data_IF_272189390773
#
_entry.id   IF_272189390773
#
_cell.length_a   1.000
_cell.length_b   1.000
_cell.length_c   1.000
_cell.angle_alpha   90.00
_cell.angle_beta   90.00
_cell.angle_gamma   90.00
#
_symmetry.space_group_name_H-M   'P 1'
#
loop_
_entity.id
_entity.type
_entity.pdbx_description
1 polymer ?
#
# COMPACT_ATOMS: atom_id res chain seq x y z
N UNK A 1 64.81 -42.85 50.76
CA UNK A 1 64.56 -42.84 49.25
C UNK A 1 65.28 -41.47 48.52
N UNK A 2 65.75 -40.59 49.20
CA UNK A 2 67.05 -40.17 48.07
C UNK A 2 66.84 -40.01 46.56
N UNK A 3 67.90 -39.20 45.82
CA UNK A 3 68.35 -38.78 44.97
C UNK A 3 67.13 -37.27 44.79
N UNK A 4 67.58 -35.86 44.81
CA UNK A 4 68.65 -35.09 44.28
C UNK A 4 69.04 -34.84 43.07
N UNK A 5 69.25 -34.05 42.56
CA UNK A 5 69.81 -33.04 41.36
C UNK A 5 69.34 -32.23 40.32
N UNK A 6 69.60 -31.13 39.95
CA UNK A 6 70.58 -30.10 40.66
C UNK A 6 69.93 -29.04 39.86
N UNK A 7 70.48 -27.53 39.91
CA UNK A 7 70.53 -26.62 39.07
C UNK A 7 71.58 -26.23 38.46
N UNK A 8 71.16 -25.64 37.42
CA UNK A 8 72.00 -24.74 36.00
C UNK A 8 71.34 -23.53 35.71
N UNK A 9 71.33 -22.31 36.36
CA UNK A 9 71.45 -21.24 35.59
C UNK A 9 72.57 -21.01 34.11
N UNK A 10 71.89 -20.54 32.95
CA UNK A 10 72.88 -19.49 32.04
C UNK A 10 72.26 -18.42 31.58
N UNK A 11 72.69 -16.87 31.97
CA UNK A 11 72.16 -15.75 31.85
C UNK A 11 72.80 -15.85 30.05
N UNK A 12 72.01 -14.90 29.37
CA UNK A 12 72.86 -14.72 28.10
C UNK A 12 71.81 -13.47 27.22
N UNK A 13 72.74 -12.33 27.47
CA UNK A 13 71.64 -11.24 26.55
C UNK A 13 72.21 -10.90 25.20
N UNK A 14 71.88 -10.95 24.33
CA UNK A 14 71.31 -10.81 22.74
C UNK A 14 69.78 -10.76 22.36
N UNK A 15 69.67 -9.66 21.70
CA UNK A 15 69.54 -8.24 21.17
C UNK A 15 68.60 -8.15 20.29
N UNK A 16 68.12 -7.05 20.37
CA UNK A 16 66.35 -6.34 19.19
C UNK A 16 66.90 -5.99 17.85
N UNK A 17 66.53 -6.95 17.03
CA UNK A 17 66.05 -6.34 15.60
C UNK A 17 64.58 -5.51 15.60
N UNK A 18 64.56 -4.40 15.40
CA UNK A 18 63.90 -3.44 14.60
C UNK A 18 62.99 -4.01 13.57
N UNK A 19 61.58 -3.33 13.60
CA UNK A 19 61.03 -2.92 12.89
C UNK A 19 60.51 -4.12 11.50
N UNK A 20 59.39 -4.40 11.61
CA UNK A 20 58.38 -5.30 10.78
C UNK A 20 57.40 -4.25 10.03
N UNK A 21 57.49 -3.63 9.05
CA UNK A 21 56.89 -2.24 8.48
C UNK A 21 55.55 -3.47 7.88
N UNK A 22 54.52 -4.15 7.94
CA UNK A 22 53.69 -4.44 7.78
C UNK A 22 52.95 -3.13 6.87
N UNK A 23 52.92 -2.98 6.22
CA UNK A 23 51.65 -1.96 5.19
C UNK A 23 50.91 -2.88 5.23
N UNK A 24 49.82 -1.96 5.59
CA UNK A 24 48.05 -2.29 5.64
C UNK A 24 48.00 -2.68 3.56
N UNK A 25 47.52 -3.71 3.32
CA UNK A 25 46.94 -3.18 1.73
C UNK A 25 46.10 -2.22 1.53
N UNK A 26 46.10 -0.76 1.37
CA UNK A 26 44.98 -0.52 0.57
C UNK A 26 44.04 -0.85 -0.24
N UNK A 27 42.82 -1.11 0.41
CA UNK A 27 41.61 -1.65 -0.30
C UNK A 27 41.67 -0.56 -1.58
N UNK A 28 41.26 -0.91 -2.43
CA UNK A 28 40.82 -0.64 -3.50
C UNK A 28 39.36 0.34 -3.62
N UNK A 29 39.32 1.74 -3.17
CA UNK A 29 38.13 2.39 -3.49
C UNK A 29 37.20 1.69 -4.25
N UNK A 30 36.33 1.01 -4.36
CA UNK A 30 35.45 0.08 -5.45
C UNK A 30 34.67 1.14 -5.99
N UNK A 31 35.15 1.51 -7.11
CA UNK A 31 34.32 2.77 -7.94
C UNK A 31 32.51 2.22 -7.97
N UNK A 32 32.09 3.35 -7.29
CA UNK A 32 31.20 2.83 -7.42
C UNK A 32 29.92 2.99 -8.30
N UNK A 33 29.63 2.15 -8.98
CA UNK A 33 28.61 2.13 -10.52
C UNK A 33 27.99 2.97 -9.72
N UNK A 34 27.08 3.73 -11.01
CA UNK A 34 26.23 4.09 -10.89
C UNK A 34 25.11 3.08 -10.79
N UNK A 35 24.29 3.14 -9.62
CA UNK A 35 23.09 2.27 -8.75
C UNK A 35 21.92 2.43 -10.45
N UNK A 36 21.46 1.38 -10.94
CA UNK A 36 20.48 1.67 -11.42
C UNK A 36 19.51 2.25 -10.66
N UNK A 37 18.30 3.11 -11.73
CA UNK A 37 17.39 3.45 -10.91
C UNK A 37 16.54 2.51 -10.11
N UNK A 38 16.13 2.06 -8.90
CA UNK A 38 15.59 0.93 -8.70
C UNK A 38 14.08 0.82 -8.94
N UNK A 39 14.08 -0.57 -9.50
CA UNK A 39 13.18 -0.49 -10.36
C UNK A 39 11.30 -0.61 -8.87
N UNK A 40 10.54 -0.54 -9.15
CA UNK A 40 9.03 -0.84 -8.34
C UNK A 40 8.64 -1.76 -7.91
N UNK A 41 8.75 -3.03 -6.83
CA UNK A 41 8.48 -4.23 -6.42
C UNK A 41 10.46 -4.35 -5.64
N UNK A 42 11.21 -3.69 -6.23
CA UNK A 42 12.68 -3.53 -5.07
C UNK A 42 13.30 -2.45 -4.33
N UNK A 43 12.17 -1.38 -4.33
CA UNK A 43 12.79 -0.44 -3.12
C UNK A 43 12.29 -0.66 -1.86
N UNK A 44 13.33 -0.76 -1.23
CA UNK A 44 12.30 -0.87 0.41
C UNK A 44 12.44 0.85 1.54
N UNK A 45 11.58 0.94 1.99
CA UNK A 45 10.89 1.93 2.40
C UNK A 45 12.54 2.20 3.85
N UNK A 46 12.60 3.46 3.91
CA UNK A 46 13.38 3.81 4.85
C UNK A 46 12.47 3.69 6.05
N UNK A 47 13.54 3.76 7.52
CA UNK A 47 12.26 3.26 8.61
C UNK A 47 12.00 4.91 8.80
N UNK A 48 11.69 6.20 8.53
CA UNK A 48 11.17 7.23 9.01
C UNK A 48 9.42 6.98 7.92
N UNK A 49 10.05 6.51 6.56
CA UNK A 49 9.12 6.50 6.15
C UNK A 49 8.00 4.88 6.82
N UNK A 50 8.75 4.03 6.91
CA UNK A 50 7.69 2.73 7.68
C UNK A 50 7.15 3.47 9.28
N UNK A 51 7.66 4.18 9.79
CA UNK A 51 6.82 4.91 10.68
C UNK A 51 5.95 5.86 10.29
N UNK A 52 5.89 6.68 9.73
CA UNK A 52 4.83 7.34 8.81
C UNK A 52 3.79 6.55 8.36
N UNK A 53 4.05 5.63 7.59
CA UNK A 53 3.18 4.57 7.15
C UNK A 53 2.62 3.87 8.45
N UNK A 54 3.33 3.38 9.16
CA UNK A 54 2.68 2.37 10.36
C UNK A 54 1.65 3.51 11.52
N UNK A 55 2.17 4.67 11.31
CA UNK A 55 0.95 5.39 12.76
C UNK A 55 -0.11 5.64 11.29
N UNK A 56 -0.03 6.56 10.17
CA UNK A 56 -1.18 6.40 9.53
C UNK A 56 -2.54 5.36 9.11
N UNK A 57 -1.73 4.15 9.01
CA UNK A 57 -2.27 3.01 8.55
C UNK A 57 -2.96 2.67 10.68
N UNK A 58 -2.20 2.83 11.58
CA UNK A 58 -2.98 2.51 12.56
C UNK A 58 -4.32 3.43 12.91
N UNK A 59 -4.76 4.75 12.33
CA UNK A 59 -5.48 5.16 12.52
C UNK A 59 -7.17 5.17 11.58
N UNK A 60 -7.85 5.48 12.38
CA UNK A 60 -9.17 5.27 11.97
C UNK A 60 -9.90 5.78 11.12
N UNK A 61 -10.94 5.57 10.27
CA UNK A 61 -11.21 6.62 9.05
C UNK A 61 -12.19 7.73 9.82
N UNK A 62 -12.18 9.08 9.15
CA UNK A 62 -13.26 9.64 9.82
C UNK A 62 -14.31 9.67 9.21
N UNK A 63 -15.60 10.56 9.98
CA UNK A 63 -16.61 10.28 9.19
C UNK A 63 -17.29 10.28 7.97
N UNK A 64 -16.42 11.19 7.22
CA UNK A 64 -16.52 12.07 5.97
C UNK A 64 -16.02 10.67 4.93
N UNK A 65 -15.26 9.81 4.95
CA UNK A 65 -15.18 9.06 4.62
C UNK A 65 -15.95 7.49 4.25
N UNK A 66 -16.58 7.50 4.94
CA UNK A 66 -17.85 6.33 5.33
C UNK A 66 -18.91 6.74 5.25
N UNK A 67 -19.81 5.89 4.04
CA UNK A 67 -21.29 5.99 3.51
C UNK A 67 -21.73 4.59 4.37
N UNK A 68 -22.95 4.99 4.06
CA UNK A 68 -24.23 3.56 4.66
C UNK A 68 -25.04 3.54 3.47
N UNK A 69 -25.42 2.20 3.39
CA UNK A 69 -26.73 1.51 2.67
C UNK A 69 -27.08 0.75 2.87
N UNK A 70 -28.29 0.41 3.07
CA UNK A 70 -29.36 -1.06 3.31
C UNK A 70 -28.52 -1.77 3.13
N UNK A 71 -28.18 -2.43 3.99
CA UNK A 71 -28.36 -3.97 3.90
C UNK A 71 -29.42 -5.18 3.76
N UNK A 72 -30.42 -4.89 3.42
CA UNK A 72 -31.47 -5.61 3.72
C UNK A 72 -31.76 -6.25 5.12
N UNK A 73 -31.87 -7.65 5.61
CA UNK A 73 -31.92 -8.18 6.04
C UNK A 73 -31.07 -7.58 7.73
N UNK A 74 -29.64 -7.37 7.42
CA UNK A 74 -28.10 -6.85 8.35
C UNK A 74 -28.80 -5.15 8.77
N UNK A 75 -29.47 -4.95 8.39
CA UNK A 75 -29.74 -3.20 8.63
C UNK A 75 -28.99 -2.53 7.86
N UNK A 76 -28.30 -1.75 8.22
CA UNK A 76 -27.12 -0.27 7.70
C UNK A 76 -25.83 -0.63 7.67
N UNK A 77 -25.29 -1.41 6.15
CA UNK A 77 -24.17 -1.37 6.04
C UNK A 77 -23.29 0.12 5.90
N UNK A 78 -22.06 -0.20 7.00
CA UNK A 78 -21.21 1.26 7.11
C UNK A 78 -20.15 0.56 5.51
N UNK A 79 -19.84 1.31 4.83
CA UNK A 79 -18.58 1.09 3.57
C UNK A 79 -17.77 2.34 3.24
N UNK A 80 -16.26 2.17 2.86
CA UNK A 80 -15.76 3.50 2.21
C UNK A 80 -15.73 3.13 0.66
N UNK A 81 -15.79 4.30 -0.22
CA UNK A 81 -16.12 4.12 -1.29
C UNK A 81 -14.95 4.19 -2.16
N UNK A 82 -15.20 3.59 -3.28
CA UNK A 82 -14.08 2.81 -4.11
C UNK A 82 -12.91 4.48 -4.11
N UNK A 83 -13.26 5.16 -4.70
CA UNK A 83 -12.88 6.71 -5.12
C UNK A 83 -11.40 6.77 -3.80
N UNK A 84 -12.63 6.81 -2.41
CA UNK A 84 -11.75 7.10 -1.31
C UNK A 84 -10.81 6.57 -0.80
N UNK A 85 -10.92 5.15 -1.46
CA UNK A 85 -10.03 4.06 -0.55
C UNK A 85 -8.61 3.79 -1.62
N UNK A 86 -9.00 4.69 -2.73
CA UNK A 86 -7.63 5.28 -4.02
C UNK A 86 -6.73 6.20 -3.50
N UNK A 87 -8.37 7.41 -2.87
CA UNK A 87 -6.66 8.48 -2.31
C UNK A 87 -6.46 8.45 -1.13
N UNK A 88 -6.74 7.94 -0.11
CA UNK A 88 -5.76 7.52 0.89
C UNK A 88 -5.02 6.42 0.70
N UNK A 89 -4.66 5.32 -0.11
CA UNK A 89 -3.52 4.71 -0.15
C UNK A 89 -2.56 5.49 -1.10
N UNK A 90 -3.20 6.24 -2.11
CA UNK A 90 -2.16 7.50 -2.82
C UNK A 90 -1.66 8.62 -1.32
N UNK A 91 -2.46 8.77 -0.83
CA UNK A 91 -1.52 9.85 0.45
C UNK A 91 -0.86 9.20 1.37
N UNK A 92 -1.17 7.57 1.50
CA UNK A 92 -0.22 7.00 2.47
C UNK A 92 1.04 6.42 1.65
N UNK A 93 0.70 5.65 0.85
CA UNK A 93 1.82 5.15 0.22
C UNK A 93 2.70 6.15 -1.05
N UNK A 94 2.44 7.03 -1.35
CA UNK A 94 2.21 7.83 -2.58
C UNK A 94 1.54 7.21 -3.83
N UNK A 95 1.44 8.28 -5.12
CA UNK A 95 0.96 7.64 -6.21
C UNK A 95 1.54 6.35 -6.77
N UNK A 96 2.54 6.56 -6.41
CA UNK A 96 3.79 5.36 -7.42
C UNK A 96 4.50 4.67 -6.09
N UNK A 97 3.93 4.64 -5.28
CA UNK A 97 4.54 3.67 -3.76
C UNK A 97 3.45 1.94 -3.85
N UNK A 98 2.60 2.01 -4.46
CA UNK A 98 1.57 1.36 -4.86
C UNK A 98 1.01 1.05 -5.92
N UNK A 99 0.74 -0.52 -6.28
CA UNK A 99 0.24 -0.99 -7.51
C UNK A 99 -0.87 -2.21 -7.41
N UNK A 100 -1.80 -2.07 -8.25
CA UNK A 100 -3.10 -3.01 -8.24
C UNK A 100 -2.78 -4.29 -9.45
N UNK A 101 -3.34 -5.60 -9.28
CA UNK A 101 -3.55 -6.11 -10.50
C UNK A 101 -4.04 -7.06 -10.16
N UNK A 102 -5.05 -7.52 -11.43
CA UNK A 102 -6.43 -8.51 -11.01
C UNK A 102 -5.77 -9.84 -12.01
N UNK A 103 -6.08 -11.03 -10.42
CA UNK A 103 -5.16 -11.83 -10.75
C UNK A 103 -6.27 -13.13 -11.54
N UNK A 104 -7.56 -12.73 -11.23
CA UNK A 104 -8.85 -13.37 -11.73
C UNK A 104 -9.81 -12.35 -11.44
N UNK A 105 -11.00 -12.78 -13.13
CA UNK A 105 -11.60 -12.43 -12.66
C UNK A 105 -13.32 -13.00 -13.74
N UNK A 106 -13.85 -14.08 -12.80
CA UNK A 106 -14.87 -15.29 -13.37
C UNK A 106 -16.17 -15.20 -12.86
N UNK A 107 -16.79 -15.62 -13.98
CA UNK A 107 -18.57 -15.66 -14.02
C UNK A 107 -18.74 -16.88 -13.47
N UNK A 108 -18.95 -16.89 -12.23
CA UNK A 108 -19.93 -17.85 -11.18
C UNK A 108 -20.95 -18.65 -11.81
N UNK A 109 -22.28 -17.36 -12.08
CA UNK A 109 -23.01 -17.73 -12.75
C UNK A 109 -23.94 -16.61 -13.82
N UNK A 110 -24.68 -16.99 -14.84
CA UNK A 110 -24.89 -16.42 -15.75
C UNK A 110 -26.59 -16.75 -16.19
N UNK A 111 -27.66 -16.35 -15.01
CA UNK A 111 -28.91 -17.25 -15.48
C UNK A 111 -29.81 -16.07 -16.00
N UNK A 112 -30.83 -16.96 -17.28
CA UNK A 112 -31.73 -15.61 -17.69
C UNK A 112 -33.45 -16.41 -16.67
N UNK A 113 -33.48 -15.63 -16.06
CA UNK A 113 -34.83 -15.74 -15.18
C UNK A 113 -36.04 -14.80 -15.41
N UNK A 114 -35.62 -14.74 -16.57
CA UNK A 114 -36.81 -13.63 -17.27
C UNK A 114 -38.50 -14.56 -17.40
N UNK A 115 -39.23 -13.77 -17.25
CA UNK A 115 -40.57 -14.45 -17.49
C UNK A 115 -40.96 -15.36 -19.02
N UNK A 116 -40.23 -15.25 -20.14
CA UNK A 116 -40.15 -15.54 -21.35
C UNK A 116 -38.92 -15.26 -22.08
N UNK A 117 -38.73 -15.25 -23.27
CA UNK A 117 -37.92 -15.15 -24.30
C UNK A 117 -37.50 -13.55 -24.65
N UNK A 118 -39.40 -13.21 -24.23
CA UNK A 118 -39.09 -11.82 -24.93
C UNK A 118 -39.03 -10.36 -23.87
N UNK A 119 -38.51 -11.49 -22.76
CA UNK A 119 -38.20 -10.31 -21.85
C UNK A 119 -37.22 -10.67 -20.65
N UNK A 120 -35.78 -10.88 -21.74
CA UNK A 120 -35.37 -11.44 -20.45
C UNK A 120 -34.25 -10.60 -19.37
N UNK A 121 -34.28 -11.32 -18.23
CA UNK A 121 -33.79 -11.05 -17.02
C UNK A 121 -32.55 -11.56 -16.17
N UNK A 122 -31.78 -10.97 -16.80
CA UNK A 122 -30.38 -11.57 -16.26
C UNK A 122 -30.18 -11.69 -14.65
N UNK A 123 -29.37 -12.65 -14.49
CA UNK A 123 -29.01 -12.35 -12.95
C UNK A 123 -27.37 -12.98 -12.84
N UNK A 124 -26.49 -12.64 -12.55
CA UNK A 124 -25.10 -12.91 -12.67
C UNK A 124 -24.37 -12.76 -11.16
N UNK A 125 -23.73 -13.63 -11.07
CA UNK A 125 -22.49 -13.58 -9.87
C UNK A 125 -20.89 -13.39 -10.31
N UNK A 126 -20.22 -12.79 -10.31
CA UNK A 126 -19.06 -12.62 -10.86
C UNK A 126 -18.03 -12.72 -9.12
N UNK A 127 -17.18 -13.19 -9.39
CA UNK A 127 -15.73 -13.27 -8.20
C UNK A 127 -14.40 -12.87 -9.03
N UNK A 128 -13.83 -11.45 -8.16
CA UNK A 128 -12.53 -11.33 -8.84
C UNK A 128 -11.66 -11.54 -7.52
N UNK A 129 -10.41 -11.46 -7.85
CA UNK A 129 -9.37 -11.92 -7.36
C UNK A 129 -8.09 -10.19 -7.66
N UNK A 130 -7.52 -9.72 -6.23
CA UNK A 130 -6.78 -8.87 -6.62
C UNK A 130 -5.67 -8.80 -5.92
N UNK A 131 -4.84 -8.44 -6.34
CA UNK A 131 -3.37 -8.39 -5.67
C UNK A 131 -3.33 -6.56 -5.22
N UNK A 132 -2.81 -6.33 -4.35
CA UNK A 132 -1.96 -5.10 -3.75
C UNK A 132 -0.51 -5.42 -3.81
N UNK A 133 0.64 -4.30 -4.20
CA UNK A 133 1.90 -4.65 -4.25
C UNK A 133 2.28 -3.26 -3.96
N UNK A 134 3.22 -2.87 -3.10
CA UNK A 134 4.22 -2.13 -2.43
C UNK A 134 5.10 -1.98 -3.32
N UNK A 135 5.65 -0.41 -2.95
CA UNK A 135 7.17 -0.63 -3.75
C UNK A 135 8.63 -1.28 -3.32
N UNK A 136 8.18 -1.98 -2.29
CA UNK A 136 9.43 -2.89 -1.43
C UNK A 136 9.18 -4.32 -2.22
N UNK A 137 7.89 -4.52 -2.59
CA UNK A 137 7.53 -5.85 -3.02
C UNK A 137 6.68 -6.54 -1.73
N UNK A 138 6.63 -6.06 -0.86
CA UNK A 138 5.48 -6.72 0.11
C UNK A 138 4.13 -6.24 -0.86
N UNK A 139 2.87 -7.37 -0.55
CA UNK A 139 1.69 -7.46 -0.76
C UNK A 139 0.64 -7.87 -0.36
N UNK A 140 -0.67 -7.43 -0.65
CA UNK A 140 -1.79 -8.11 0.20
C UNK A 140 -2.58 -9.01 -1.23
N UNK A 141 -3.23 -10.11 -0.77
CA UNK A 141 -4.16 -10.96 -1.64
C UNK A 141 -5.78 -10.59 -1.52
N UNK A 142 -6.82 -10.68 -1.68
CA UNK A 142 -8.04 -10.72 -1.14
C UNK A 142 -9.11 -10.81 -2.40
N UNK A 143 -10.22 -11.46 -1.92
CA UNK A 143 -11.69 -11.62 -3.26
C UNK A 143 -12.59 -10.87 -3.12
N UNK A 144 -12.88 -10.45 -4.32
CA UNK A 144 -14.19 -9.41 -4.08
C UNK A 144 -15.36 -10.16 -4.84
N UNK A 145 -16.84 -9.54 -5.19
CA UNK A 145 -17.90 -10.67 -5.44
C UNK A 145 -18.66 -9.38 -5.84
N UNK A 146 -19.53 -9.34 -6.68
CA UNK A 146 -20.05 -8.82 -7.84
C UNK A 146 -21.58 -9.19 -7.79
N UNK A 147 -22.56 -8.72 -7.61
CA UNK A 147 -23.77 -9.57 -7.32
C UNK A 147 -24.87 -8.58 -8.29
N UNK A 148 -25.56 -9.14 -9.33
CA UNK A 148 -26.63 -8.18 -9.50
C UNK A 148 -27.79 -8.83 -10.48
N UNK A 149 -28.75 -8.77 -10.05
CA UNK A 149 -30.35 -9.61 -10.76
C UNK A 149 -30.64 -8.44 -11.53
N UNK A 150 -31.89 -8.85 -12.32
CA UNK A 150 -33.16 -8.31 -12.89
C UNK A 150 -32.53 -7.24 -14.17
N UNK A 151 -31.59 -7.71 -14.73
CA UNK A 151 -30.79 -6.51 -16.13
C UNK A 151 -31.59 -7.49 -16.90
N UNK A 152 -32.11 -6.48 -17.85
CA UNK A 152 -32.73 -6.45 -18.85
C UNK A 152 -31.73 -6.93 -20.23
N UNK A 153 -30.56 -6.73 -20.03
CA UNK A 153 -29.18 -7.21 -21.05
C UNK A 153 -28.66 -8.05 -20.81
N UNK A 154 -28.26 -9.32 -21.12
CA UNK A 154 -26.77 -9.89 -20.89
C UNK A 154 -25.10 -9.00 -20.70
N UNK A 155 -25.59 -7.71 -21.65
CA UNK A 155 -23.96 -6.59 -21.06
C UNK A 155 -23.94 -6.12 -20.29
N UNK A 156 -25.40 -5.01 -20.09
CA UNK A 156 -25.21 -4.64 -19.02
C UNK A 156 -25.17 -5.26 -17.64
N UNK A 157 -25.35 -6.32 -17.25
CA UNK A 157 -25.55 -7.20 -16.08
C UNK A 157 -23.60 -7.64 -16.01
N UNK A 158 -23.08 -8.64 -16.84
CA UNK A 158 -21.73 -8.43 -16.90
C UNK A 158 -20.93 -7.04 -16.45
N UNK A 159 -21.54 -6.17 -17.57
CA UNK A 159 -20.63 -4.49 -17.17
C UNK A 159 -20.80 -4.27 -15.82
N UNK A 160 -21.81 -4.32 -15.38
CA UNK A 160 -22.04 -3.60 -13.66
C UNK A 160 -21.55 -4.61 -12.93
N UNK A 161 -21.94 -6.12 -13.09
CA UNK A 161 -21.51 -6.88 -12.17
C UNK A 161 -20.01 -7.04 -12.01
N UNK A 162 -18.74 -7.34 -13.32
CA UNK A 162 -17.76 -7.77 -13.30
C UNK A 162 -17.11 -6.07 -12.73
N UNK A 163 -17.43 -4.76 -12.61
CA UNK A 163 -16.53 -3.48 -12.58
C UNK A 163 -16.97 -3.88 -10.67
N UNK A 164 -18.05 -3.80 -10.28
CA UNK A 164 -18.47 -4.21 -8.65
C UNK A 164 -17.56 -5.28 -7.99
N UNK A 165 -17.34 -6.31 -8.71
CA UNK A 165 -16.23 -7.60 -7.95
C UNK A 165 -15.27 -6.93 -8.24
N UNK A 166 -14.70 -6.03 -8.91
CA UNK A 166 -13.36 -5.67 -9.02
C UNK A 166 -13.10 -4.85 -8.00
N UNK A 167 -13.92 -3.52 -7.69
CA UNK A 167 -13.88 -2.64 -6.93
C UNK A 167 -14.00 -3.05 -5.24
N UNK A 168 -15.28 -3.90 -5.06
CA UNK A 168 -14.81 -4.92 -3.71
C UNK A 168 -13.77 -5.42 -3.52
N UNK A 169 -13.03 -6.38 -4.26
CA UNK A 169 -11.53 -6.82 -3.86
C UNK A 169 -10.69 -5.77 -4.16
N UNK A 170 -10.53 -4.67 -4.81
CA UNK A 170 -9.89 -3.59 -4.18
C UNK A 170 -9.70 -3.37 -2.78
N UNK A 171 -11.16 -2.76 -2.54
CA UNK A 171 -11.35 -2.40 -0.88
C UNK A 171 -11.17 -3.28 0.17
N UNK A 172 -11.54 -4.67 -0.59
CA UNK A 172 -11.23 -5.76 0.85
C UNK A 172 -9.69 -5.80 1.01
N UNK A 173 -8.98 -5.70 -0.35
CA UNK A 173 -7.35 -5.74 -0.34
C UNK A 173 -6.57 -4.87 0.20
N UNK A 174 -7.40 -3.58 0.31
CA UNK A 174 -6.80 -2.71 0.70
C UNK A 174 -6.73 -2.37 2.45
N UNK A 175 -8.05 -2.89 2.90
CA UNK A 175 -8.33 -3.12 4.04
C UNK A 175 -7.25 -4.17 5.16
N UNK A 176 -5.85 -5.01 4.05
CA UNK A 176 -5.73 -6.13 4.94
C UNK A 176 -4.15 -4.95 5.15
N UNK A 177 -3.84 -3.87 5.07
CA UNK A 177 -2.92 -3.02 4.86
C UNK A 177 -3.00 -2.60 6.84
N UNK A 178 -4.52 -1.81 7.16
CA UNK A 178 -4.71 -1.12 8.17
C UNK A 178 -6.25 -0.87 8.53
N UNK A 179 -5.98 0.26 9.49
CA UNK A 179 -7.92 1.07 9.69
C UNK A 179 -8.11 1.93 9.04
N UNK A 180 -7.18 3.07 8.32
CA UNK A 180 -7.61 4.06 7.27
C UNK A 180 -7.64 3.66 6.01
N UNK A 181 -7.94 2.48 5.78
CA UNK A 181 -7.41 1.48 4.66
C UNK A 181 -8.92 0.34 4.74
N UNK A 182 -9.61 0.79 5.61
CA UNK A 182 -10.70 0.28 6.03
C UNK A 182 -11.14 -1.20 6.75
N UNK A 183 -10.21 -1.59 7.66
CA UNK A 183 -10.31 -2.47 8.38
C UNK A 183 -11.09 -1.66 9.63
N UNK A 184 -11.36 -0.19 10.15
CA UNK A 184 -11.86 0.18 11.35
C UNK A 184 -13.47 -0.04 10.99
N UNK A 185 -14.15 -0.49 9.49
CA UNK A 185 -15.28 -0.98 9.23
C UNK A 185 -16.07 -1.95 9.55
N UNK A 186 -15.21 -2.82 9.90
CA UNK A 186 -15.46 -4.26 11.05
C UNK A 186 -15.45 -4.11 12.38
N UNK A 187 -14.73 -3.23 13.12
CA UNK A 187 -15.05 -2.58 14.39
C UNK A 187 -16.65 -2.51 14.83
N UNK A 188 -17.21 -2.98 15.59
CA UNK A 188 -18.22 -2.40 16.09
C UNK A 188 -18.74 -1.36 17.15
N UNK A 189 -17.55 -0.99 17.68
CA UNK A 189 -17.57 -0.30 18.66
C UNK A 189 -16.64 0.96 18.19
N UNK A 190 -16.31 0.95 17.20
CA UNK A 190 -15.98 2.15 16.31
C UNK A 190 -16.89 2.89 15.61
N UNK A 191 -17.94 1.39 15.10
CA UNK A 191 -19.02 2.44 14.54
C UNK A 191 -20.21 2.97 15.37
N UNK A 192 -19.92 2.41 16.65
CA UNK A 192 -21.08 2.97 17.24
C UNK A 192 -20.80 4.90 17.85
N UNK A 193 -19.30 5.00 17.78
CA UNK A 193 -18.80 6.04 18.36
C UNK A 193 -18.90 7.39 17.25
N UNK A 194 -18.69 6.48 15.53
CA UNK A 194 -18.48 7.47 14.58
C UNK A 194 -19.81 8.01 14.03
N UNK A 195 -20.53 7.41 14.42
CA UNK A 195 -22.30 7.82 14.23
C UNK A 195 -22.46 8.63 14.72
N UNK A 196 -22.26 9.56 16.04
CA UNK A 196 -22.22 10.61 16.36
C UNK A 196 -21.55 11.75 16.24
N UNK A 197 -20.35 11.41 15.41
CA UNK A 197 -19.57 12.42 15.36
C UNK A 197 -20.35 13.60 14.22
N UNK A 198 -20.10 14.92 14.17
CA UNK A 198 -20.29 15.33 13.40
C UNK A 198 -19.45 15.62 11.79
N UNK A 199 -19.97 15.44 10.73
CA UNK A 199 -19.49 15.29 9.21
C UNK A 199 -19.32 16.66 8.58
N UNK A 200 -17.91 17.27 8.38
CA UNK A 200 -17.26 17.94 7.75
C UNK A 200 -16.88 17.34 6.79
N UNK A 201 -17.76 17.92 5.54
CA UNK A 201 -17.56 17.73 4.29
C UNK A 201 -16.47 18.85 3.71
N UNK A 202 -15.53 18.65 2.91
CA UNK A 202 -14.85 19.49 2.45
C UNK A 202 -15.33 20.22 1.44
N UNK A 203 -15.39 21.65 1.14
CA UNK A 203 -16.38 22.33 0.18
C UNK A 203 -14.98 22.38 -1.39
N UNK A 204 -15.71 21.79 -2.32
CA UNK A 204 -14.75 22.00 -3.48
C UNK A 204 -14.40 23.16 -3.88
N UNK A 205 -12.91 23.43 -3.86
CA UNK A 205 -12.88 24.77 -4.72
C UNK A 205 -12.24 24.87 -6.16
N UNK A 206 -12.21 26.01 -6.58
CA UNK A 206 -11.41 26.10 -7.68
C UNK A 206 -10.03 25.94 -8.23
N UNK A 207 -9.28 25.71 -6.81
CA UNK A 207 -7.95 25.38 -7.12
C UNK A 207 -7.67 23.96 -7.10
N UNK A 208 -8.81 23.29 -6.63
CA UNK A 208 -8.97 21.71 -6.57
C UNK A 208 -9.18 21.28 -8.05
N UNK A 209 -9.78 21.77 -8.55
CA UNK A 209 -10.01 21.64 -10.40
C UNK A 209 -9.12 21.44 -11.22
N UNK A 210 -8.61 20.28 -11.63
CA UNK A 210 -7.60 20.47 -12.63
C UNK A 210 -7.72 20.83 -14.32
N UNK A 211 -7.51 22.35 -14.12
CA UNK A 211 -7.42 23.13 -15.49
C UNK A 211 -6.00 23.05 -17.07
N UNK A 212 -7.07 22.49 -17.71
CA UNK A 212 -5.52 22.13 -18.91
C UNK A 212 -4.83 23.97 -19.10
N UNK A 213 -3.47 23.49 -19.05
CA UNK A 213 -2.67 24.99 -18.65
C UNK A 213 -2.38 25.40 -16.84
N UNK A 214 -2.59 25.23 -16.32
CA UNK A 214 -2.38 25.52 -14.95
C UNK A 214 -0.97 24.72 -14.40
N UNK A 215 0.15 24.23 -15.19
CA UNK A 215 1.29 23.96 -14.56
C UNK A 215 1.88 24.30 -15.06
N UNK A 216 1.95 25.53 -15.59
CA UNK A 216 3.08 26.58 -16.06
C UNK A 216 3.17 28.05 -15.30
N UNK A 217 3.75 27.41 -14.04
CA UNK A 217 4.13 28.56 -12.84
C UNK A 217 4.86 28.10 -12.29
N UNK A 218 5.63 27.46 -12.08
CA UNK A 218 7.27 27.95 -11.20
C UNK A 218 6.86 29.23 -10.76
N UNK A 219 7.27 28.56 -9.32
CA UNK A 219 7.42 30.13 -8.67
C UNK A 219 8.88 30.87 -9.32
N UNK A 220 8.79 31.72 -9.21
CA UNK A 220 10.13 32.47 -10.24
C UNK A 220 11.56 32.01 -8.87
N UNK A 221 12.47 31.37 -9.15
CA UNK A 221 13.50 31.29 -8.52
C UNK A 221 14.09 32.75 -8.56
N UNK A 222 14.01 33.16 -7.60
CA UNK A 222 14.57 34.54 -7.60
C UNK A 222 15.88 34.29 -6.67
N UNK A 223 16.88 34.32 -7.70
CA UNK A 223 18.44 33.87 -7.39
C UNK A 223 18.21 35.64 -6.98
N UNK A 224 18.34 35.57 -5.61
CA UNK A 224 18.76 36.28 -4.84
C UNK A 224 20.89 36.74 -4.98
N UNK A 225 21.09 37.40 -6.28
CA UNK A 225 21.94 38.23 -6.65
C UNK A 225 22.71 38.87 -5.44
N UNK A 226 23.05 38.42 -4.42
CA UNK A 226 24.29 38.77 -3.74
C UNK A 226 24.98 39.70 -4.01
N UNK A 227 25.60 40.67 -4.29
CA UNK A 227 26.79 41.49 -3.78
C UNK A 227 27.91 41.21 -5.70
N UNK A 228 27.72 42.85 -6.14
CA UNK A 228 28.77 43.38 -5.89
C UNK A 228 28.98 44.82 -6.39
#
# INVERSE_FOLDING_TARGET
MIGHQELTHLSTTVGIPSAFNTQSPAFPLQQQHPQQPATFGHVPYTYDERERMADALARKLPPDCISQRSGGAAGQVKYIEGWRAIELANEIFGFNGWSMSVLNNSIDFLDNVGPGPNDPRWTVGVTCTVRITLRDGSFREDVGYGIGDNFRTKGQALEKTRKEATTDALKRTLRLFGNSLGNCLHDKDFLRQVNTMPVQRKTLSTEDIYRKGSMMQQPNCTFLTSLN
#
